data_IF_967597872507
#
_entry.id   IF_967597872507
#
_cell.length_a   1.000
_cell.length_b   1.000
_cell.length_c   1.000
_cell.angle_alpha   90.00
_cell.angle_beta   90.00
_cell.angle_gamma   90.00
#
_symmetry.space_group_name_H-M   'P 1'
#
loop_
_entity.id
_entity.type
_entity.pdbx_description
1 polymer ?
#
# COMPACT_ATOMS: atom_id res chain seq x y z
N UNK A 1 20.17 6.41 3.24
CA UNK A 1 18.63 7.14 2.80
C UNK A 1 18.32 5.87 1.81
N UNK A 2 17.22 5.38 1.84
CA UNK A 2 16.68 4.59 1.48
C UNK A 2 16.20 4.89 0.04
N UNK A 3 16.58 4.45 -0.73
CA UNK A 3 16.12 4.59 -2.42
C UNK A 3 14.72 4.18 -2.92
N UNK A 4 13.29 4.91 -3.20
CA UNK A 4 12.39 4.46 -3.02
C UNK A 4 11.76 4.57 -4.79
N UNK A 5 13.01 4.81 -5.24
CA UNK A 5 12.71 4.54 -7.14
C UNK A 5 12.76 3.24 -7.57
N UNK A 6 13.24 2.21 -6.54
CA UNK A 6 13.34 0.82 -7.36
C UNK A 6 11.88 0.17 -7.10
N UNK A 7 10.81 0.48 -5.81
CA UNK A 7 10.12 0.13 -5.71
C UNK A 7 8.85 1.06 -7.15
N UNK A 8 8.33 0.00 -7.49
CA UNK A 8 6.96 0.09 -8.66
C UNK A 8 5.51 -0.23 -7.77
N UNK A 9 4.57 0.46 -8.45
CA UNK A 9 3.81 0.30 -7.32
C UNK A 9 2.81 -1.62 -7.59
N UNK A 10 3.31 -2.06 -8.49
CA UNK A 10 2.79 -3.51 -8.82
C UNK A 10 3.89 -4.20 -8.02
N UNK A 11 4.88 -3.59 -7.24
CA UNK A 11 5.45 -4.68 -6.23
C UNK A 11 4.52 -4.53 -5.08
N UNK A 12 3.61 -3.97 -4.40
CA UNK A 12 2.62 -3.69 -3.68
C UNK A 12 1.64 -4.21 -3.50
N UNK A 13 1.16 -4.85 -4.56
CA UNK A 13 0.01 -6.00 -4.73
C UNK A 13 0.32 -7.19 -3.44
N UNK A 14 -1.00 -6.92 -2.65
CA UNK A 14 -1.34 -8.26 -1.78
C UNK A 14 -0.26 -7.42 -0.02
N UNK A 15 0.12 -6.48 -0.51
CA UNK A 15 1.11 -5.82 0.69
C UNK A 15 -0.38 -4.96 1.48
N UNK A 16 -0.08 -4.71 3.00
CA UNK A 16 -0.70 -4.03 3.66
C UNK A 16 -0.07 -2.97 2.86
N UNK A 17 -1.13 -1.68 2.98
CA UNK A 17 -0.92 0.01 2.63
C UNK A 17 -1.52 0.30 3.96
N UNK A 18 -0.99 1.28 4.28
CA UNK A 18 -1.72 2.56 5.66
C UNK A 18 -1.92 3.65 4.81
N UNK A 19 -3.53 3.83 4.12
CA UNK A 19 -3.76 4.91 3.98
C UNK A 19 -4.79 6.09 4.53
N UNK A 20 -4.01 7.24 4.88
CA UNK A 20 -4.33 8.07 5.00
C UNK A 20 -5.63 9.01 4.24
N UNK A 21 -6.78 8.86 4.68
CA UNK A 21 -8.18 9.89 4.04
C UNK A 21 -8.47 11.84 4.10
N UNK A 22 -8.01 11.53 5.65
CA UNK A 22 -8.03 13.08 6.48
C UNK A 22 -6.85 12.97 7.73
N UNK A 23 -6.67 14.13 8.33
CA UNK A 23 -5.89 13.93 10.02
C UNK A 23 -6.58 13.07 10.65
N UNK A 24 -7.96 12.87 10.72
CA UNK A 24 -8.80 11.63 11.89
C UNK A 24 -8.79 10.43 11.15
N UNK A 25 -8.71 10.35 9.93
CA UNK A 25 -9.33 9.14 8.84
C UNK A 25 -8.35 8.49 8.49
N UNK A 26 -8.35 7.41 8.64
CA UNK A 26 -7.39 5.84 8.10
C UNK A 26 -7.73 4.79 8.08
N UNK A 27 -7.29 4.02 6.91
CA UNK A 27 -7.69 2.71 6.41
C UNK A 27 -6.41 1.66 6.48
N UNK A 28 -6.42 0.99 7.10
CA UNK A 28 -5.57 -0.06 6.75
C UNK A 28 -5.82 -1.33 5.99
N UNK A 29 -5.03 -1.53 4.89
CA UNK A 29 -5.57 -3.20 4.44
C UNK A 29 -4.86 -3.29 3.25
N UNK A 30 -4.67 -4.97 2.52
CA UNK A 30 -4.12 -5.26 1.76
C UNK A 30 -4.70 -4.55 0.25
N UNK A 31 -3.67 -4.19 -0.74
CA UNK A 31 -3.65 -3.55 -1.86
C UNK A 31 -4.07 -5.18 -2.44
N UNK A 32 -5.45 -5.01 -3.30
CA UNK A 32 -5.40 -5.64 -4.74
C UNK A 32 -5.67 -5.54 -5.68
N UNK A 33 -6.05 -4.71 -6.15
CA UNK A 33 -5.47 -3.81 -7.20
C UNK A 33 -5.85 -2.19 -7.20
N UNK A 34 -4.90 -1.41 -8.13
CA UNK A 34 -4.91 -0.02 -8.66
C UNK A 34 -4.80 0.11 -10.13
N UNK A 35 -5.68 0.91 -10.60
CA UNK A 35 -5.40 1.27 -12.02
C UNK A 35 -5.22 2.71 -11.88
N UNK A 36 -5.24 3.22 -13.76
CA UNK A 36 -4.57 3.90 -13.93
C UNK A 36 -4.55 5.48 -13.56
N UNK A 37 -5.49 5.54 -12.33
CA UNK A 37 -5.91 6.97 -12.24
C UNK A 37 -5.90 6.69 -10.55
N UNK A 38 -5.32 5.74 -10.31
CA UNK A 38 -4.14 5.48 -8.84
C UNK A 38 -5.60 5.48 -8.12
N UNK A 39 -6.84 4.58 -8.52
CA UNK A 39 -7.97 4.41 -7.38
C UNK A 39 -7.41 3.10 -7.02
N UNK A 40 -7.49 2.95 -5.67
CA UNK A 40 -7.30 1.80 -5.02
C UNK A 40 -8.68 0.94 -4.93
N UNK A 41 -7.56 -0.77 -4.65
CA UNK A 41 -9.04 -1.22 -4.70
C UNK A 41 -7.95 -2.28 -2.99
N UNK A 42 -8.75 -2.07 -1.58
CA UNK A 42 -8.48 -2.69 -0.63
C UNK A 42 -8.94 -3.85 0.06
N UNK A 43 -8.36 -5.02 0.29
CA UNK A 43 -9.07 -6.09 1.18
C UNK A 43 -8.81 -6.00 2.47
N UNK A 44 -9.65 -7.08 3.45
CA UNK A 44 -9.73 -7.24 4.91
C UNK A 44 -9.19 -5.62 5.60
N UNK A 45 -9.93 -4.67 5.17
CA UNK A 45 -9.89 -3.41 5.51
C UNK A 45 -10.16 -3.13 7.03
N UNK A 46 -9.61 -2.65 7.61
CA UNK A 46 -9.87 -1.93 8.55
C UNK A 46 -9.50 -0.35 8.80
N UNK A 47 -10.70 0.56 9.47
CA UNK A 47 -10.78 2.13 9.24
C UNK A 47 -10.53 2.43 10.70
N UNK A 48 -10.05 3.37 10.89
CA UNK A 48 -9.60 4.10 12.21
C UNK A 48 -10.18 5.08 11.93
N UNK A 49 -11.49 6.26 12.58
CA UNK A 49 -11.80 7.05 12.32
C UNK A 49 -11.66 7.67 13.50
N UNK A 50 -11.34 8.81 14.26
CA UNK A 50 -11.29 9.56 15.42
C UNK A 50 -11.26 8.46 16.89
N UNK A 51 -10.20 7.23 16.42
CA UNK A 51 -10.32 6.34 17.49
C UNK A 51 -11.14 5.27 17.38
N UNK A 52 -12.10 5.31 16.49
CA UNK A 52 -13.62 4.45 16.25
C UNK A 52 -12.94 3.19 15.04
N UNK A 53 -12.63 2.40 15.82
CA UNK A 53 -11.73 1.34 14.43
C UNK A 53 -13.03 0.19 14.47
N UNK A 54 -12.89 0.28 13.25
CA UNK A 54 -13.85 -1.21 12.32
C UNK A 54 -14.15 -1.93 11.17
N UNK A 55 -13.81 -2.94 10.97
CA UNK A 55 -13.89 -3.89 9.49
C UNK A 55 -14.50 -3.50 8.71
N UNK A 56 -14.07 -3.58 7.32
CA UNK A 56 -15.13 -2.74 6.23
C UNK A 56 -15.12 -4.18 5.40
N UNK A 57 -14.11 -4.73 5.25
CA UNK A 57 -14.07 -5.97 4.42
C UNK A 57 -12.94 -5.54 3.34
N UNK A 58 -13.80 -5.42 1.46
CA UNK A 58 -13.26 -5.24 0.41
C UNK A 58 -14.00 -3.35 0.58
N UNK A 59 -12.86 -2.63 0.40
CA UNK A 59 -13.58 -1.19 -0.24
C UNK A 59 -12.23 -0.45 -1.49
N UNK A 60 -13.62 0.23 -2.11
CA UNK A 60 -12.54 0.84 -3.23
C UNK A 60 -12.47 2.59 -2.33
N UNK A 61 -11.08 2.61 -3.01
CA UNK A 61 -10.51 4.31 -2.34
C UNK A 61 -10.20 5.17 -3.59
N UNK A 62 -10.86 6.01 -4.32
CA UNK A 62 -10.30 6.93 -4.99
C UNK A 62 -9.18 7.51 -4.68
N UNK A 63 -8.66 8.37 -5.87
CA UNK A 63 -7.48 8.40 -5.33
C UNK A 63 -7.75 10.26 -4.85
N UNK A 64 -8.23 10.93 -5.62
CA UNK A 64 -8.96 11.99 -5.11
C UNK A 64 -9.18 12.05 -3.60
N UNK A 65 -9.48 11.17 -2.68
CA UNK A 65 -9.74 11.09 -1.41
C UNK A 65 -8.12 10.68 -0.08
N UNK A 66 -7.20 10.16 -1.17
CA UNK A 66 -5.98 10.10 -0.45
C UNK A 66 -4.98 10.85 -0.21
N UNK A 67 -4.74 11.51 0.85
CA UNK A 67 -3.69 12.20 1.49
C UNK A 67 -2.92 11.25 1.61
N UNK A 68 -2.04 10.61 1.75
CA UNK A 68 -1.09 9.91 1.85
C UNK A 68 -1.11 7.89 1.67
N UNK A 69 -0.42 7.33 0.93
CA UNK A 69 0.20 6.54 1.30
C UNK A 69 1.25 6.13 2.08
N UNK A 70 1.46 4.87 3.11
CA UNK A 70 2.53 4.37 3.77
C UNK A 70 2.74 2.66 3.99
N UNK A 71 3.43 2.41 3.48
CA UNK A 71 4.31 0.89 3.77
C UNK A 71 5.13 1.14 4.58
N UNK A 72 5.48 -0.37 5.23
CA UNK A 72 6.32 -0.96 6.57
C UNK A 72 7.78 -0.99 5.32
N UNK A 73 8.64 -0.35 6.38
CA UNK A 73 10.46 0.18 6.38
C UNK A 73 10.79 -1.29 5.17
N UNK A 74 10.87 -2.44 6.29
CA UNK A 74 11.04 -3.51 6.21
C UNK A 74 10.70 -4.37 4.69
N UNK A 75 9.47 -4.00 3.97
CA UNK A 75 9.00 -4.22 2.87
C UNK A 75 9.43 -3.67 1.71
N UNK A 76 10.17 -2.14 1.57
CA UNK A 76 11.30 -1.53 0.56
C UNK A 76 12.12 -2.40 0.36
N UNK A 77 13.24 -3.17 2.16
CA UNK A 77 13.89 -3.97 1.52
C UNK A 77 14.00 -5.69 1.18
N UNK A 78 12.43 -5.49 1.44
CA UNK A 78 12.18 -7.20 0.67
C UNK A 78 12.38 -7.00 -0.80
N UNK A 79 11.44 -6.13 -0.85
CA UNK A 79 11.36 -5.95 -2.84
C UNK A 79 12.64 -5.84 -3.19
N UNK A 80 13.78 -4.80 -2.59
CA UNK A 80 15.29 -5.23 -3.23
C UNK A 80 15.59 -6.11 -2.96
N UNK A 81 15.92 -6.49 -1.92
CA UNK A 81 16.64 -7.73 -1.99
C UNK A 81 15.98 -8.85 -2.95
N UNK A 82 14.82 -9.07 -2.93
CA UNK A 82 14.10 -10.12 -4.35
C UNK A 82 13.94 -9.57 -5.45
N UNK A 83 14.72 -8.23 -6.06
CA UNK A 83 14.82 -7.72 -7.66
C UNK A 83 16.14 -8.18 -7.87
N UNK A 84 17.23 -7.83 -6.75
CA UNK A 84 18.79 -8.41 -6.97
C UNK A 84 18.89 -9.76 -7.33
N UNK A 85 18.04 -10.72 -6.39
CA UNK A 85 18.03 -11.95 -6.41
C UNK A 85 17.52 -12.69 -7.56
N UNK A 86 16.23 -11.84 -8.42
CA UNK A 86 16.21 -12.01 -9.41
C UNK A 86 16.83 -12.13 -10.88
N UNK A 87 17.84 -10.86 -10.58
CA UNK A 87 18.65 -10.27 -11.64
C UNK A 87 19.59 -10.97 -11.60
N UNK A 88 20.53 -11.35 -10.22
CA UNK A 88 21.39 -12.30 -10.61
C UNK A 88 21.75 -13.60 -10.91
N UNK A 89 20.16 -14.53 -10.94
CA UNK A 89 19.67 -15.58 -11.55
C UNK A 89 19.41 -15.70 -12.58
N UNK A 90 18.89 -14.35 -13.43
CA UNK A 90 18.53 -14.80 -15.10
C UNK A 90 19.26 -13.51 -15.78
N UNK A 91 20.08 -12.58 -14.93
CA UNK A 91 20.88 -11.47 -16.19
C UNK A 91 22.27 -11.55 -16.24
#
# INVERSE_FOLDING_TARGET
MNNLSSVKLHDLLGQALYVTLSETRSLTGKLIAIDCKANLLLDEVVENNEGHVRRMGLVSVPFAAVSSVKIKKELVSQIQAMKASIHSQYG
#
